data_IF_042138697337
#
_entry.id   IF_042138697337
#
_cell.length_a   1.000
_cell.length_b   1.000
_cell.length_c   1.000
_cell.angle_alpha   90.00
_cell.angle_beta   90.00
_cell.angle_gamma   90.00
#
_symmetry.space_group_name_H-M   'P 1'
#
loop_
_entity.id
_entity.type
_entity.pdbx_description
1 polymer ?
#
# COMPACT_ATOMS: atom_id res chain seq x y z
N UNK A 1 57.46 58.31 -19.73
CA UNK A 1 56.27 58.34 -19.14
C UNK A 1 56.06 56.37 -19.62
N UNK A 2 56.85 56.77 -18.55
CA UNK A 2 56.69 55.08 -18.39
C UNK A 2 55.41 54.13 -17.34
N UNK A 3 54.86 52.90 -18.16
CA UNK A 3 53.40 52.76 -17.65
C UNK A 3 53.43 51.61 -16.59
N UNK A 4 53.50 51.69 -15.34
CA UNK A 4 53.69 50.63 -14.86
C UNK A 4 52.66 49.67 -15.20
N UNK A 5 53.18 48.10 -15.61
CA UNK A 5 52.37 46.67 -15.61
C UNK A 5 52.32 46.31 -14.41
N UNK A 6 51.07 46.38 -13.73
CA UNK A 6 50.25 45.52 -12.93
C UNK A 6 50.35 44.11 -12.90
N UNK A 7 51.37 43.25 -12.03
CA UNK A 7 51.75 42.21 -12.24
C UNK A 7 50.54 41.50 -11.07
N UNK A 8 49.08 41.00 -11.35
CA UNK A 8 47.75 40.90 -10.74
C UNK A 8 48.20 39.14 -11.39
N UNK A 9 48.80 38.07 -11.47
CA UNK A 9 49.17 36.76 -11.75
C UNK A 9 49.22 36.07 -10.92
N UNK A 10 48.88 36.56 -9.55
CA UNK A 10 48.94 35.08 -8.72
C UNK A 10 47.72 34.92 -7.65
N UNK A 11 46.72 35.65 -8.46
CA UNK A 11 45.39 35.62 -7.10
C UNK A 11 43.93 34.61 -7.83
N UNK A 12 44.32 35.01 -9.36
CA UNK A 12 43.02 34.04 -10.07
C UNK A 12 43.21 32.55 -10.21
N UNK A 13 44.21 31.37 -10.15
CA UNK A 13 44.55 30.83 -9.99
C UNK A 13 43.94 29.99 -8.72
N UNK A 14 44.43 30.71 -7.57
CA UNK A 14 43.71 30.12 -6.86
C UNK A 14 42.17 30.12 -6.54
N UNK A 15 41.19 31.24 -6.77
CA UNK A 15 40.24 31.33 -6.84
C UNK A 15 39.51 30.18 -8.15
N UNK A 16 40.09 30.20 -9.06
CA UNK A 16 39.26 29.34 -9.88
C UNK A 16 39.61 27.76 -9.75
N UNK A 17 40.27 27.63 -9.24
CA UNK A 17 40.46 26.01 -8.58
C UNK A 17 39.44 26.09 -6.84
N UNK A 18 38.98 27.35 -6.17
CA UNK A 18 38.29 27.01 -5.16
C UNK A 18 36.37 27.05 -5.63
N UNK A 19 37.07 27.90 -7.00
CA UNK A 19 35.11 27.70 -7.47
C UNK A 19 34.86 26.15 -8.30
N UNK A 20 35.92 25.45 -8.92
CA UNK A 20 35.98 24.42 -9.25
C UNK A 20 35.44 23.43 -8.40
N UNK A 21 36.44 23.76 -7.19
CA UNK A 21 35.69 22.56 -6.07
C UNK A 21 34.62 23.02 -5.07
N UNK A 22 33.94 24.10 -5.35
CA UNK A 22 32.73 24.35 -4.63
C UNK A 22 31.55 23.38 -5.75
N UNK A 23 32.14 24.01 -7.09
CA UNK A 23 30.99 23.22 -8.16
C UNK A 23 30.67 21.79 -8.21
N UNK A 24 32.11 21.61 -8.12
CA UNK A 24 31.98 19.79 -7.48
C UNK A 24 31.31 19.36 -6.74
N UNK A 25 31.63 20.04 -5.30
CA UNK A 25 30.87 19.72 -3.99
C UNK A 25 29.22 19.92 -4.56
N UNK A 26 28.73 21.26 -4.67
CA UNK A 26 27.44 21.55 -5.09
C UNK A 26 27.10 19.94 -6.19
N UNK A 27 27.43 19.85 -7.28
CA UNK A 27 27.17 18.94 -8.27
C UNK A 27 26.99 17.66 -7.74
N UNK A 28 27.56 16.89 -6.78
CA UNK A 28 27.93 15.76 -5.83
C UNK A 28 26.80 15.95 -4.97
N UNK A 29 26.29 17.31 -4.29
CA UNK A 29 25.42 17.17 -3.20
C UNK A 29 23.90 16.99 -4.17
N UNK A 30 23.16 17.60 -4.83
CA UNK A 30 22.82 17.42 -6.22
C UNK A 30 22.01 16.15 -6.34
N UNK A 31 23.06 15.50 -6.96
CA UNK A 31 23.47 14.21 -7.33
C UNK A 31 22.66 13.74 -6.32
N UNK A 32 23.10 13.19 -5.04
CA UNK A 32 22.56 12.66 -4.30
C UNK A 32 21.30 12.88 -3.83
N UNK A 33 20.61 13.93 -3.95
CA UNK A 33 19.21 14.58 -3.54
C UNK A 33 18.37 13.69 -4.58
N UNK A 34 18.95 13.80 -5.70
CA UNK A 34 18.17 13.02 -6.96
C UNK A 34 18.09 11.77 -6.80
N UNK A 35 18.79 10.77 -6.21
CA UNK A 35 18.77 9.81 -6.17
C UNK A 35 17.77 9.24 -4.89
N UNK A 36 17.36 10.25 -4.01
CA UNK A 36 16.84 9.77 -2.89
C UNK A 36 15.47 9.81 -3.28
N UNK A 37 15.08 11.05 -4.45
CA UNK A 37 13.79 11.35 -4.50
C UNK A 37 13.48 10.60 -5.38
N UNK A 38 13.89 9.71 -6.63
CA UNK A 38 13.54 8.86 -7.39
C UNK A 38 13.31 7.32 -6.51
N UNK A 39 14.15 7.00 -5.54
CA UNK A 39 13.87 5.74 -4.74
C UNK A 39 12.63 6.05 -4.00
N UNK A 40 12.18 7.22 -3.31
CA UNK A 40 11.00 8.04 -2.46
C UNK A 40 9.84 7.35 -3.62
N UNK A 41 9.75 8.12 -4.72
CA UNK A 41 8.67 8.10 -5.78
C UNK A 41 8.64 6.82 -6.36
N UNK A 42 9.62 5.77 -6.36
CA UNK A 42 9.39 3.95 -6.55
C UNK A 42 8.41 3.76 -5.44
N UNK A 43 8.71 3.43 -4.26
CA UNK A 43 8.18 3.01 -3.08
C UNK A 43 6.56 3.71 -2.85
N UNK A 44 6.63 5.02 -3.40
CA UNK A 44 5.11 5.72 -3.29
C UNK A 44 4.04 4.92 -4.49
N UNK A 45 5.23 4.23 -5.44
CA UNK A 45 3.92 3.78 -6.74
C UNK A 45 3.65 2.44 -5.99
N UNK A 46 4.91 1.28 -5.69
CA UNK A 46 4.96 0.06 -5.28
C UNK A 46 3.43 0.33 -3.95
N UNK A 47 3.52 1.60 -3.32
CA UNK A 47 2.52 1.43 -2.04
C UNK A 47 1.11 1.79 -2.44
N UNK A 48 0.80 2.63 -3.79
CA UNK A 48 -0.21 2.97 -4.15
C UNK A 48 -1.02 1.73 -5.21
N UNK A 49 0.21 1.08 -5.18
CA UNK A 49 -0.44 -0.34 -6.42
C UNK A 49 -1.10 -1.68 -4.89
N UNK A 50 -0.04 -1.62 -4.15
CA UNK A 50 -0.55 -2.15 -3.25
C UNK A 50 -2.03 -1.94 -2.29
N UNK A 51 -1.68 -0.91 -2.07
CA UNK A 51 -3.72 -0.35 -1.93
C UNK A 51 -4.61 -0.30 -3.08
N UNK A 52 -4.51 -0.09 -4.23
CA UNK A 52 -4.94 -0.86 -5.08
C UNK A 52 -5.42 -2.49 -5.05
N UNK A 53 -4.57 -2.95 -5.54
CA UNK A 53 -4.66 -4.64 -4.88
C UNK A 53 -5.47 -5.12 -4.07
N UNK A 54 -4.96 -4.18 -2.61
CA UNK A 54 -5.64 -4.77 -1.74
C UNK A 54 -7.23 -4.10 -1.55
N UNK A 55 -7.98 -3.15 -1.90
CA UNK A 55 -8.99 -2.94 -2.21
C UNK A 55 -9.84 -3.43 -3.45
N UNK A 56 -9.18 -3.85 -4.55
CA UNK A 56 -9.68 -4.97 -5.42
C UNK A 56 -10.11 -6.57 -4.23
N UNK A 57 -9.17 -6.91 -3.41
CA UNK A 57 -9.37 -7.93 -2.58
C UNK A 57 -10.44 -7.87 -1.56
N UNK A 58 -10.68 -6.90 -1.02
CA UNK A 58 -11.73 -6.21 -0.41
C UNK A 58 -13.21 -6.65 -0.72
N UNK A 59 -13.30 -5.81 -2.03
CA UNK A 59 -14.21 -5.95 -2.88
C UNK A 59 -14.81 -7.18 -3.15
N UNK A 60 -13.82 -8.28 -3.64
CA UNK A 60 -13.65 -9.73 -3.86
C UNK A 60 -14.40 -10.09 -2.55
N UNK A 61 -14.25 -9.74 -1.26
CA UNK A 61 -14.32 -10.39 -0.22
C UNK A 61 -15.91 -9.98 0.13
N UNK A 62 -15.88 -8.97 -0.31
CA UNK A 62 -17.38 -8.23 0.24
C UNK A 62 -17.92 -8.76 -0.32
N UNK A 63 -18.04 -8.73 -2.02
CA UNK A 63 -19.03 -9.46 -2.80
C UNK A 63 -19.17 -10.78 -2.05
N UNK A 64 -18.42 -11.96 -2.09
CA UNK A 64 -18.85 -13.25 -1.66
C UNK A 64 -19.73 -13.01 -0.63
N UNK A 65 -19.42 -11.99 0.62
CA UNK A 65 -20.55 -12.17 2.50
C UNK A 65 -21.85 -11.57 1.23
N UNK A 66 -22.16 -10.34 -0.14
CA UNK A 66 -23.33 -10.28 0.10
C UNK A 66 -24.22 -11.20 -0.96
N UNK A 67 -23.22 -11.90 -1.45
CA UNK A 67 -23.78 -12.45 -2.69
C UNK A 67 -24.42 -14.27 -1.76
N UNK A 68 -23.87 -14.32 -0.67
CA UNK A 68 -24.10 -15.56 -0.07
C UNK A 68 -26.05 -16.14 0.76
N UNK A 69 -26.47 -14.53 0.19
CA UNK A 69 -27.84 -14.59 0.57
C UNK A 69 -28.20 -14.15 2.01
N UNK A 70 -29.23 -14.69 2.68
CA UNK A 70 -29.28 -14.16 4.05
C UNK A 70 -28.45 -15.11 5.13
N UNK A 71 -27.27 -13.99 5.51
CA UNK A 71 -26.72 -14.47 6.56
C UNK A 71 -25.13 -15.67 6.18
N UNK A 72 -24.96 -15.76 5.61
CA UNK A 72 -23.83 -16.75 4.85
C UNK A 72 -22.93 -16.81 5.91
N UNK A 73 -22.25 -18.42 6.08
CA UNK A 73 -21.15 -18.15 6.56
C UNK A 73 -19.95 -17.43 5.90
N UNK A 74 -18.54 -17.14 6.15
CA UNK A 74 -17.67 -16.63 6.03
C UNK A 74 -16.71 -17.75 5.09
N UNK A 75 -16.32 -17.21 3.84
CA UNK A 75 -15.54 -17.85 2.97
C UNK A 75 -14.20 -18.48 3.49
N UNK A 76 -13.52 -19.50 3.34
CA UNK A 76 -12.47 -19.68 3.21
C UNK A 76 -11.46 -19.01 2.89
N UNK A 77 -10.57 -18.64 4.08
CA UNK A 77 -9.37 -17.71 3.38
C UNK A 77 -8.82 -18.27 1.71
N UNK A 78 -8.54 -17.03 0.97
CA UNK A 78 -7.87 -16.73 -0.26
C UNK A 78 -6.92 -16.34 -0.79
N UNK A 79 -6.51 -16.44 -1.65
CA UNK A 79 -5.07 -16.04 -2.12
C UNK A 79 -5.49 -15.86 -3.80
N UNK A 80 -5.62 -14.14 -3.79
CA UNK A 80 -5.86 -13.33 -5.25
C UNK A 80 -4.90 -13.51 -5.96
N UNK A 81 -4.38 -13.90 -7.09
CA UNK A 81 -3.64 -12.87 -8.26
C UNK A 81 -4.22 -12.20 -9.19
N UNK A 82 -3.61 -10.76 -9.20
CA UNK A 82 -4.46 -10.00 -9.70
C UNK A 82 -3.68 -9.88 -11.47
N UNK A 83 -4.64 -9.50 -11.86
CA UNK A 83 -4.16 -9.19 -13.57
C UNK A 83 -3.21 -8.33 -14.04
N UNK A 84 -2.73 -8.13 -15.09
CA UNK A 84 -2.27 -6.72 -15.45
C UNK A 84 -1.23 -5.96 -14.76
N UNK A 85 -1.35 -4.96 -14.08
CA UNK A 85 -0.44 -3.79 -13.90
C UNK A 85 -0.31 -4.13 -12.30
N UNK A 86 -1.25 -4.95 -12.04
CA UNK A 86 -0.98 -5.88 -10.44
C UNK A 86 -0.58 -7.26 -10.28
N UNK A 87 -0.24 -7.83 -11.64
CA UNK A 87 0.11 -9.10 -11.29
C UNK A 87 1.63 -9.41 -9.78
N UNK A 88 1.90 -8.14 -9.93
CA UNK A 88 3.56 -8.10 -9.28
C UNK A 88 2.77 -8.24 -7.57
N UNK A 89 1.02 -8.00 -7.29
CA UNK A 89 1.15 -8.28 -6.11
C UNK A 89 -0.05 -9.55 -6.03
N UNK A 90 0.57 -10.40 -4.87
CA UNK A 90 -0.76 -11.35 -4.27
C UNK A 90 -1.82 -10.72 -2.82
N UNK A 91 -2.72 -10.99 -3.33
CA UNK A 91 -3.70 -10.66 -2.40
C UNK A 91 -4.01 -11.40 -0.73
N UNK A 92 -4.08 -11.53 -0.15
CA UNK A 92 -4.37 -12.76 0.91
C UNK A 92 -6.02 -12.14 1.55
N UNK A 93 -7.15 -12.80 0.89
CA UNK A 93 -8.56 -12.25 2.16
C UNK A 93 -8.96 -13.32 3.20
N UNK A 94 -9.16 -12.61 3.82
CA UNK A 94 -10.21 -13.30 5.27
C UNK A 94 -10.95 -12.69 5.49
N UNK A 95 -12.31 -13.22 5.85
CA UNK A 95 -13.58 -13.62 6.58
C UNK A 95 -13.55 -14.00 8.31
N UNK A 96 -14.22 -12.66 8.84
CA UNK A 96 -14.52 -13.05 10.20
C UNK A 96 -15.90 -12.80 10.60
N UNK A 97 -16.47 -13.54 11.13
CA UNK A 97 -18.62 -13.20 11.38
C UNK A 97 -18.94 -13.32 12.69
N UNK A 98 -19.59 -12.29 12.53
CA UNK A 98 -19.45 -12.26 14.40
C UNK A 98 -21.26 -12.29 14.73
N UNK A 99 -21.92 -12.59 15.84
CA UNK A 99 -21.18 -14.02 16.04
C UNK A 99 -21.13 -15.08 15.33
N UNK A 100 -19.46 -16.01 15.61
CA UNK A 100 -19.61 -16.48 14.39
C UNK A 100 -20.41 -17.84 14.58
N UNK A 101 -21.37 -18.26 14.81
CA UNK A 101 -22.22 -18.93 14.99
C UNK A 101 -23.66 -18.13 15.37
N UNK A 102 -24.56 -18.90 15.21
CA UNK A 102 -25.80 -18.17 15.43
C UNK A 102 -26.37 -16.96 14.72
N UNK A 103 -27.11 -16.07 15.30
CA UNK A 103 -27.70 -14.60 15.29
C UNK A 103 -27.57 -13.89 16.50
N UNK A 104 -27.41 -12.30 16.13
CA UNK A 104 -28.06 -11.59 17.49
C UNK A 104 -29.45 -10.77 16.56
N UNK A 105 -30.15 -10.80 17.75
CA UNK A 105 -31.38 -10.41 17.42
C UNK A 105 -31.61 -8.82 18.08
N UNK A 106 -32.38 -8.19 17.03
CA UNK A 106 -32.32 -6.34 17.56
C UNK A 106 -33.87 -6.24 17.13
N UNK A 107 -34.72 -6.32 17.79
CA UNK A 107 -36.15 -6.39 17.81
C UNK A 107 -36.79 -7.35 16.86
N UNK A 108 -37.03 -7.32 15.94
CA UNK A 108 -37.71 -8.13 14.90
C UNK A 108 -36.50 -8.41 13.99
N UNK A 109 -35.13 -8.19 13.94
CA UNK A 109 -34.32 -8.08 13.06
C UNK A 109 -33.33 -9.24 13.71
N UNK A 110 -32.33 -9.64 12.58
CA UNK A 110 -31.92 -10.90 12.72
C UNK A 110 -30.05 -9.99 12.15
N UNK A 111 -29.51 -9.82 13.10
CA UNK A 111 -28.71 -9.42 12.31
C UNK A 111 -26.83 -10.44 12.54
N UNK A 112 -26.23 -10.82 11.65
CA UNK A 112 -24.84 -10.99 11.75
C UNK A 112 -23.73 -9.67 10.94
N UNK A 113 -22.99 -9.74 12.01
CA UNK A 113 -21.42 -8.55 11.04
C UNK A 113 -20.21 -9.88 10.57
N UNK A 114 -19.76 -8.55 9.73
CA UNK A 114 -18.72 -9.67 9.22
C UNK A 114 -17.54 -8.22 8.91
N UNK A 115 -16.58 -9.21 9.46
CA UNK A 115 -15.12 -8.29 8.71
C UNK A 115 -14.19 -9.08 7.50
N UNK A 116 -14.53 -8.19 6.63
CA UNK A 116 -13.57 -8.97 5.45
C UNK A 116 -12.24 -8.07 5.86
N UNK A 117 -11.31 -8.90 5.44
CA UNK A 117 -10.01 -8.34 5.29
C UNK A 117 -9.26 -8.75 4.48
N UNK A 118 -8.40 -7.65 3.98
CA UNK A 118 -7.67 -7.77 2.95
C UNK A 118 -6.51 -7.45 3.09
N UNK A 119 -5.40 -8.55 2.72
CA UNK A 119 -3.75 -8.07 2.75
C UNK A 119 -2.86 -8.23 1.27
N UNK A 120 -2.51 -6.97 0.39
CA UNK A 120 -1.85 -7.19 -0.69
C UNK A 120 -0.24 -6.99 -0.02
N UNK A 121 0.26 -7.80 -1.11
CA UNK A 121 2.03 -7.87 -1.05
C UNK A 121 2.53 -8.15 -2.29
N UNK A 122 3.79 -7.70 -2.42
CA UNK A 122 4.48 -7.63 -3.73
C UNK A 122 5.69 -9.06 -3.50
N UNK A 123 5.59 -9.77 -2.65
CA UNK A 123 6.57 -10.73 -2.02
C UNK A 123 6.14 -11.63 -0.73
N UNK A 124 5.57 -12.93 -1.45
CA UNK A 124 5.08 -13.47 -0.37
C UNK A 124 6.02 -14.02 0.62
N UNK A 125 4.95 -15.05 1.24
CA UNK A 125 5.57 -15.70 2.61
C UNK A 125 4.47 -16.95 2.08
N UNK A 126 5.32 -18.21 1.44
CA UNK A 126 4.60 -19.16 0.87
C UNK A 126 3.23 -18.55 0.24
N UNK A 127 3.16 -18.00 -0.79
CA UNK A 127 2.38 -17.59 -1.31
C UNK A 127 1.57 -16.91 -0.82
N UNK A 128 1.21 -16.64 0.78
CA UNK A 128 0.41 -15.83 0.95
C UNK A 128 0.70 -14.19 1.80
N UNK A 129 0.30 -13.15 2.03
CA UNK A 129 0.10 -12.24 2.75
C UNK A 129 -0.28 -11.92 3.89
N UNK A 130 0.87 -11.45 4.71
CA UNK A 130 1.63 -10.53 4.60
C UNK A 130 3.10 -11.61 5.11
N UNK A 131 3.74 -10.58 4.47
CA UNK A 131 4.98 -11.46 4.57
C UNK A 131 5.86 -10.87 5.82
N UNK A 132 5.87 -11.21 6.51
CA UNK A 132 6.86 -10.39 7.95
C UNK A 132 7.58 -10.50 8.45
N UNK A 133 8.43 -11.71 7.51
CA UNK A 133 10.12 -12.32 7.78
C UNK A 133 10.75 -11.56 6.69
N UNK A 134 10.26 -10.84 5.62
CA UNK A 134 10.91 -10.09 4.79
C UNK A 134 12.02 -8.58 5.17
N UNK A 135 12.93 -8.61 4.74
CA UNK A 135 13.56 -7.21 5.19
C UNK A 135 14.29 -6.85 3.62
N UNK A 136 13.44 -7.36 2.38
CA UNK A 136 13.57 -6.54 1.51
C UNK A 136 13.12 -4.78 1.16
N UNK A 137 13.76 -4.33 0.50
CA UNK A 137 14.13 -2.67 0.59
C UNK A 137 12.48 -2.17 -0.36
N UNK A 138 12.26 -2.98 -1.13
CA UNK A 138 11.27 -3.04 -2.54
C UNK A 138 9.92 -3.66 -2.17
N UNK A 139 9.63 -4.15 -0.76
CA UNK A 139 8.40 -4.88 -0.04
C UNK A 139 7.45 -3.70 0.26
N UNK A 140 6.83 -3.87 -0.32
CA UNK A 140 5.18 -2.67 -0.40
C UNK A 140 3.85 -3.64 0.22
N UNK A 141 3.21 -3.63 1.26
CA UNK A 141 2.66 -4.35 1.81
C UNK A 141 1.03 -3.27 2.01
N UNK A 142 -0.27 -3.69 1.70
CA UNK A 142 -1.12 -3.04 2.50
C UNK A 142 -2.27 -3.85 2.72
N UNK A 143 -2.79 -3.16 4.05
CA UNK A 143 -3.99 -4.09 4.90
C UNK A 143 -5.52 -3.06 4.46
N UNK A 144 -6.26 -3.76 4.37
CA UNK A 144 -7.59 -2.97 4.22
C UNK A 144 -8.42 -3.73 4.87
N UNK A 145 -9.79 -3.34 6.10
CA UNK A 145 -10.89 -4.00 6.25
C UNK A 145 -11.89 -3.21 6.02
N UNK A 146 -13.20 -3.95 6.34
CA UNK A 146 -14.25 -3.50 5.93
C UNK A 146 -15.34 -4.23 6.63
N UNK A 147 -16.14 -3.38 7.39
CA UNK A 147 -17.37 -4.31 8.52
C UNK A 147 -18.71 -4.48 7.70
N UNK A 148 -19.39 -5.31 7.23
CA UNK A 148 -20.55 -5.51 7.10
C UNK A 148 -21.70 -6.09 8.19
N UNK A 149 -23.04 -5.33 7.38
CA UNK A 149 -23.77 -6.17 8.14
C UNK A 149 -24.76 -6.75 7.50
N UNK A 150 -25.56 -7.57 7.66
CA UNK A 150 -26.56 -8.44 6.89
C UNK A 150 -27.76 -8.64 7.76
N UNK A 151 -28.82 -7.73 7.63
CA UNK A 151 -30.02 -8.03 8.11
C UNK A 151 -31.11 -8.95 7.55
N UNK A 152 -31.39 -9.55 8.07
CA UNK A 152 -33.04 -9.99 7.70
C UNK A 152 -33.90 -9.79 8.65
N UNK A 153 -35.36 -9.59 7.89
CA UNK A 153 -36.14 -9.62 9.02
C UNK A 153 -36.79 -11.08 9.69
N UNK A 154 -37.45 -11.42 10.97
CA UNK A 154 -37.96 -12.25 11.43
C UNK A 154 -39.06 -13.14 10.15
N UNK A 155 -39.52 -13.82 9.96
CA UNK A 155 -40.56 -14.77 9.37
C UNK A 155 -41.73 -13.64 9.77
N UNK A 156 -41.92 -13.56 10.92
CA UNK A 156 -43.43 -12.72 11.17
C UNK A 156 -43.41 -11.09 11.47
N UNK A 157 -42.83 -10.52 10.81
CA UNK A 157 -42.32 -9.20 10.42
C UNK A 157 -42.99 -8.41 9.14
N UNK A 158 -44.15 -7.69 9.49
CA UNK A 158 -43.89 -7.40 8.16
C UNK A 158 -43.50 -6.19 7.21
N UNK A 159 -42.47 -5.64 8.07
CA UNK A 159 -41.29 -4.98 7.66
C UNK A 159 -40.56 -4.86 8.74
N UNK A 160 -39.07 -4.80 8.68
CA UNK A 160 -38.20 -4.14 9.64
C UNK A 160 -36.59 -3.32 9.06
#
# INVERSE_FOLDING_TARGET
MTKRMNSQRGFTMMSMLFILVALAALGVALASLSQRQQLGSAGEMASAKAYQAALAGLEWGSYQVLRGGAQPPCFANRNIALPDQLSDFTVTVTCARNPAAGTTVDGEAILAFYVVQATACNITSAGTCPNGATTEPTYAERQLSRTLSSKTCAASAASC
#
